data_IF_370751715647
#
_entry.id   IF_370751715647
#
_cell.length_a   1.000
_cell.length_b   1.000
_cell.length_c   1.000
_cell.angle_alpha   90.00
_cell.angle_beta   90.00
_cell.angle_gamma   90.00
#
_symmetry.space_group_name_H-M   'P 1'
#
loop_
_entity.id
_entity.type
_entity.pdbx_description
1 polymer ?
#
# COMPACT_ATOMS: atom_id res chain seq x y z
N UNK A 1 -16.03 -19.47 -8.38
CA UNK A 1 -15.23 -18.68 -8.94
C UNK A 1 -14.67 -17.16 -8.79
N UNK A 2 -13.80 -16.78 -8.79
CA UNK A 2 -13.21 -15.52 -8.63
C UNK A 2 -13.87 -14.86 -9.80
N UNK A 3 -14.88 -13.52 -8.72
CA UNK A 3 -15.12 -12.60 -9.98
C UNK A 3 -14.83 -12.16 -10.80
N UNK A 4 -15.02 -11.54 -12.42
CA UNK A 4 -14.05 -10.96 -13.29
C UNK A 4 -13.75 -9.32 -12.91
N UNK A 5 -12.73 -8.86 -12.67
CA UNK A 5 -12.23 -7.55 -12.31
C UNK A 5 -11.54 -7.32 -13.40
N UNK A 6 -11.35 -5.78 -13.58
CA UNK A 6 -10.60 -5.06 -14.67
C UNK A 6 -9.46 -4.50 -13.33
N UNK A 7 -9.11 -4.78 -12.63
CA UNK A 7 -7.95 -3.84 -11.82
C UNK A 7 -6.59 -5.06 -12.14
N UNK A 8 -6.55 -5.78 -12.87
CA UNK A 8 -5.76 -6.27 -13.51
C UNK A 8 -5.26 -6.07 -14.70
N UNK A 9 -4.84 -5.40 -14.98
CA UNK A 9 -4.60 -4.61 -16.61
C UNK A 9 -3.29 -5.28 -16.97
N UNK A 10 -3.54 -5.39 -18.46
CA UNK A 10 -1.89 -5.66 -18.86
C UNK A 10 -0.93 -4.31 -18.77
N UNK A 11 -0.14 -4.41 -18.57
CA UNK A 11 1.06 -3.28 -18.43
C UNK A 11 2.79 -3.22 -18.93
N UNK A 12 2.45 -2.57 -19.94
CA UNK A 12 3.63 -2.42 -20.64
C UNK A 12 4.91 -2.49 -20.12
N UNK A 13 6.54 -3.26 -20.25
CA UNK A 13 7.58 -3.58 -19.86
C UNK A 13 8.02 -2.29 -19.50
N UNK A 14 7.74 -1.17 -20.14
CA UNK A 14 8.51 0.15 -20.52
C UNK A 14 7.58 0.62 -19.51
N UNK A 15 6.43 0.52 -18.94
CA UNK A 15 6.09 1.78 -17.96
C UNK A 15 6.81 1.20 -16.42
N UNK A 16 7.32 2.15 -15.82
CA UNK A 16 7.52 1.80 -13.89
C UNK A 16 6.27 1.05 -13.56
N UNK A 17 6.43 0.13 -12.81
CA UNK A 17 6.05 -0.30 -11.83
C UNK A 17 5.55 0.62 -10.66
N UNK A 18 5.45 2.05 -10.79
CA UNK A 18 4.25 3.23 -10.07
C UNK A 18 3.50 3.14 -10.52
N UNK A 19 2.26 3.16 -9.45
CA UNK A 19 0.92 3.44 -9.68
C UNK A 19 0.58 4.18 -9.06
N UNK A 20 -0.39 5.22 -10.18
CA UNK A 20 -1.28 6.60 -9.65
C UNK A 20 -2.37 6.54 -10.59
N UNK A 21 -3.41 7.54 -10.37
CA UNK A 21 -4.23 8.11 -10.94
C UNK A 21 -4.54 10.04 -10.59
N UNK A 22 -4.69 10.64 -11.67
CA UNK A 22 -4.62 11.79 -11.13
C UNK A 22 -6.38 11.70 -9.87
N UNK A 23 -7.17 10.76 -10.39
CA UNK A 23 -8.65 10.56 -9.53
C UNK A 23 -8.10 10.75 -7.72
N UNK A 24 -6.97 10.26 -7.79
CA UNK A 24 -6.67 10.52 -6.20
C UNK A 24 -6.95 11.01 -5.47
N UNK A 25 -6.52 12.28 -5.80
CA UNK A 25 -6.74 13.56 -5.59
C UNK A 25 -8.25 14.31 -5.03
N UNK A 26 -8.35 14.26 -3.32
CA UNK A 26 -10.15 14.43 -2.68
C UNK A 26 -9.93 16.03 -2.84
N UNK A 27 -10.50 17.10 -3.58
CA UNK A 27 -10.28 18.19 -3.79
C UNK A 27 -11.94 18.69 -3.24
N UNK A 28 -12.11 19.48 -2.40
CA UNK A 28 -13.59 20.05 -1.72
C UNK A 28 -13.60 21.90 -1.67
N UNK A 29 -13.58 21.81 -2.67
CA UNK A 29 -13.63 23.20 -2.93
C UNK A 29 -12.81 24.41 -2.70
N UNK A 30 -11.30 24.10 -1.74
CA UNK A 30 -10.67 24.45 -0.93
C UNK A 30 -10.53 24.39 0.27
N UNK A 31 -11.56 23.25 1.00
CA UNK A 31 -12.39 23.28 2.50
C UNK A 31 -11.17 22.01 2.64
N UNK A 32 -10.57 21.18 1.97
CA UNK A 32 -9.68 20.39 1.76
C UNK A 32 -8.22 20.79 2.78
N UNK A 33 -7.70 21.87 2.83
CA UNK A 33 -7.14 22.86 3.14
C UNK A 33 -7.05 23.11 4.61
N UNK A 34 -8.17 22.57 5.20
CA UNK A 34 -8.46 23.01 6.88
C UNK A 34 -8.46 21.32 7.35
N UNK A 35 -8.43 20.32 7.20
CA UNK A 35 -7.95 19.12 7.15
C UNK A 35 -6.59 18.84 7.27
N UNK A 36 -6.05 18.14 8.54
CA UNK A 36 -4.76 17.56 8.57
C UNK A 36 -4.43 16.41 7.33
N UNK A 37 -5.27 16.22 6.55
CA UNK A 37 -4.79 15.20 5.65
C UNK A 37 -4.82 16.15 4.15
N UNK A 38 -3.27 16.51 3.85
CA UNK A 38 -3.05 16.89 2.19
C UNK A 38 -3.81 16.03 1.16
N UNK A 39 -5.22 16.60 0.64
CA UNK A 39 -5.40 15.50 -0.29
C UNK A 39 -5.62 15.94 -1.96
N UNK A 40 -4.15 17.03 -2.17
CA UNK A 40 -3.41 17.04 -2.84
C UNK A 40 -1.71 16.14 -3.14
N UNK A 41 -1.76 15.30 -1.68
CA UNK A 41 0.01 15.12 -1.64
C UNK A 41 0.08 14.08 -2.43
N UNK A 42 -0.06 13.33 -3.31
CA UNK A 42 -0.47 12.46 -4.53
C UNK A 42 0.25 12.33 -5.74
N UNK A 43 -0.53 13.84 -6.08
CA UNK A 43 -0.40 14.69 -7.49
C UNK A 43 1.14 15.38 -7.38
N UNK A 44 1.53 16.36 -6.21
CA UNK A 44 2.59 17.00 -5.80
C UNK A 44 3.81 15.54 -5.71
N UNK A 45 3.73 14.34 -5.27
CA UNK A 45 4.66 13.53 -5.33
C UNK A 45 5.00 12.69 -6.93
N UNK A 46 4.21 12.62 -7.73
CA UNK A 46 4.71 12.80 -8.90
C UNK A 46 5.22 13.69 -9.86
N UNK A 47 4.44 15.34 -9.70
CA UNK A 47 5.59 16.14 -9.92
C UNK A 47 6.88 16.22 -9.56
N UNK A 48 6.81 16.43 -8.52
CA UNK A 48 8.07 15.97 -7.94
C UNK A 48 9.53 15.32 -8.55
N UNK A 49 8.73 13.77 -8.84
CA UNK A 49 9.28 12.98 -9.25
C UNK A 49 9.39 12.97 -11.11
N UNK A 50 8.80 13.65 -11.67
CA UNK A 50 8.62 14.35 -13.14
C UNK A 50 9.84 15.30 -13.23
N UNK A 51 9.80 16.26 -12.06
CA UNK A 51 11.13 17.65 -12.30
C UNK A 51 12.16 16.61 -12.43
N UNK A 52 12.27 16.00 -11.80
CA UNK A 52 13.62 15.04 -11.21
C UNK A 52 13.67 14.08 -12.62
N UNK A 53 13.16 13.89 -13.45
CA UNK A 53 13.12 13.43 -14.66
C UNK A 53 12.69 11.67 -14.60
N UNK A 54 12.56 11.15 -13.14
CA UNK A 54 13.02 9.44 -13.09
C UNK A 54 11.26 9.29 -13.87
N UNK A 55 10.22 9.93 -14.10
CA UNK A 55 9.02 9.50 -14.53
C UNK A 55 8.62 10.74 -15.95
N UNK A 56 7.68 10.13 -16.51
CA UNK A 56 6.74 10.78 -17.29
C UNK A 56 5.64 10.46 -17.64
N UNK A 57 4.57 10.85 -17.54
CA UNK A 57 3.03 10.59 -17.98
C UNK A 57 3.04 8.96 -18.32
N UNK A 58 3.44 9.24 -19.41
CA UNK A 58 2.98 7.56 -20.14
C UNK A 58 3.78 6.60 -19.83
N UNK A 59 4.57 6.66 -18.88
CA UNK A 59 5.06 5.82 -18.08
C UNK A 59 4.82 5.02 -16.78
N UNK A 60 3.83 6.00 -16.40
CA UNK A 60 3.21 5.79 -15.05
C UNK A 60 1.52 4.88 -15.27
N UNK A 61 2.02 3.65 -14.48
CA UNK A 61 0.83 2.55 -14.82
C UNK A 61 -0.27 3.60 -13.53
N UNK A 62 -1.83 3.52 -14.77
CA UNK A 62 -2.78 4.30 -13.98
C UNK A 62 -3.88 3.55 -13.24
N UNK A 63 -4.32 4.22 -12.15
CA UNK A 63 -4.76 3.18 -11.44
C UNK A 63 -6.46 3.27 -12.29
N UNK A 64 -7.03 1.99 -11.60
CA UNK A 64 -8.81 2.13 -11.99
C UNK A 64 -9.50 1.65 -10.33
N UNK A 65 -10.99 2.18 -10.68
CA UNK A 65 -11.30 2.55 -9.53
C UNK A 65 -11.99 0.99 -9.26
N UNK A 66 -11.78 0.42 -7.94
CA UNK A 66 -12.46 -0.57 -7.44
C UNK A 66 -13.83 -1.19 -7.52
N UNK A 67 -14.27 -1.93 -8.13
CA UNK A 67 -15.86 -2.21 -8.00
C UNK A 67 -16.91 -2.88 -7.12
N UNK A 68 -17.44 -2.53 -6.92
CA UNK A 68 -18.47 -3.05 -5.50
C UNK A 68 -17.56 -4.40 -5.31
N UNK A 69 -17.86 -5.28 -6.37
CA UNK A 69 -17.55 -6.88 -6.89
C UNK A 69 -15.96 -6.98 -6.06
N UNK A 70 -15.51 -6.26 -6.52
CA UNK A 70 -13.86 -5.69 -5.77
C UNK A 70 -13.64 -5.99 -4.48
N UNK A 71 -14.56 -4.98 -3.91
CA UNK A 71 -15.04 -4.41 -2.72
C UNK A 71 -15.26 -5.90 -1.94
N UNK A 72 -16.38 -6.35 -2.50
CA UNK A 72 -17.03 -7.63 -1.69
C UNK A 72 -15.75 -8.97 -1.56
N UNK A 73 -14.80 -8.93 -1.74
CA UNK A 73 -13.77 -9.78 -1.57
C UNK A 73 -13.25 -10.07 -0.52
N UNK A 74 -13.29 -8.76 0.27
CA UNK A 74 -12.68 -8.27 1.57
C UNK A 74 -13.99 -8.36 2.47
N UNK A 75 -14.77 -7.01 1.74
CA UNK A 75 -16.03 -6.06 2.63
C UNK A 75 -16.78 -6.82 3.18
N UNK A 76 -17.81 -6.46 3.98
CA UNK A 76 -18.94 -7.20 4.01
C UNK A 76 -20.19 -6.52 3.35
N UNK A 77 -20.89 -7.05 2.55
CA UNK A 77 -21.87 -6.06 1.77
C UNK A 77 -22.78 -5.17 2.89
N UNK A 78 -22.97 -5.53 3.77
CA UNK A 78 -23.28 -4.87 5.41
C UNK A 78 -22.74 -3.36 5.12
N UNK A 79 -21.78 -3.60 5.37
CA UNK A 79 -20.33 -2.27 5.65
C UNK A 79 -20.47 -1.49 4.03
N UNK A 80 -20.30 -1.93 3.06
CA UNK A 80 -20.52 -1.55 1.58
C UNK A 80 -21.77 -0.17 1.65
N UNK A 81 -23.12 -0.99 2.11
CA UNK A 81 -24.36 -0.57 1.98
C UNK A 81 -24.02 0.91 3.46
N UNK A 82 -23.39 0.78 4.24
CA UNK A 82 -23.64 2.39 5.05
C UNK A 82 -22.68 2.73 4.51
N UNK A 83 -21.63 3.02 3.73
CA UNK A 83 -20.92 3.80 3.23
C UNK A 83 -21.96 5.12 1.95
N UNK A 84 -23.03 4.37 1.99
CA UNK A 84 -24.09 4.70 0.97
C UNK A 84 -24.54 5.78 1.69
N UNK A 85 -23.87 6.72 3.11
CA UNK A 85 -24.82 7.24 3.66
C UNK A 85 -23.43 8.16 4.13
N UNK A 86 -23.84 9.86 3.91
CA UNK A 86 -22.81 10.66 4.42
C UNK A 86 -22.35 10.89 5.24
N UNK A 87 -23.37 10.47 6.18
CA UNK A 87 -22.86 10.70 7.92
C UNK A 87 -21.35 10.01 8.01
N UNK A 88 -21.57 8.37 7.59
CA UNK A 88 -20.81 7.32 8.05
C UNK A 88 -19.41 7.52 7.76
N UNK A 89 -19.83 8.33 6.19
CA UNK A 89 -18.03 8.74 5.61
C UNK A 89 -17.89 10.10 6.04
N UNK A 90 -18.43 10.87 6.68
CA UNK A 90 -17.98 11.78 7.14
C UNK A 90 -17.24 11.91 8.55
N UNK A 91 -18.10 10.61 9.48
CA UNK A 91 -17.25 10.02 9.96
C UNK A 91 -15.69 9.31 9.84
N UNK A 92 -15.74 8.16 9.33
CA UNK A 92 -14.79 7.69 8.78
C UNK A 92 -13.76 8.61 8.17
N UNK A 93 -14.14 9.79 7.55
CA UNK A 93 -13.17 10.78 6.88
C UNK A 93 -12.42 11.43 7.62
N UNK A 94 -13.02 11.95 8.91
CA UNK A 94 -13.10 12.77 10.06
C UNK A 94 -12.99 14.00 9.72
N UNK A 95 -13.99 14.64 8.64
CA UNK A 95 -14.34 15.84 7.70
C UNK A 95 -15.60 16.47 8.04
N UNK A 96 -15.98 16.71 8.99
CA UNK A 96 -17.64 17.28 9.46
C UNK A 96 -17.98 18.08 8.39
N UNK A 97 -17.94 18.63 7.60
CA UNK A 97 -18.09 19.07 6.08
C UNK A 97 -18.98 18.52 5.36
N UNK A 98 -18.28 17.26 5.34
CA UNK A 98 -18.63 16.00 4.27
C UNK A 98 -20.52 15.70 4.69
N UNK A 99 -21.05 16.13 6.18
CA UNK A 99 -21.99 15.58 6.02
C UNK A 99 -23.25 17.04 5.40
N UNK A 100 -22.78 17.58 5.14
CA UNK A 100 -23.53 18.89 4.54
C UNK A 100 -23.53 18.96 2.83
N UNK A 101 -22.90 17.87 2.36
CA UNK A 101 -22.88 17.62 0.90
C UNK A 101 -23.90 16.61 0.41
N UNK A 102 -24.17 17.40 -0.82
CA UNK A 102 -25.16 16.13 -1.30
C UNK A 102 -24.69 14.72 -1.77
N UNK A 103 -25.75 14.08 -1.22
CA UNK A 103 -24.47 12.76 -0.77
C UNK A 103 -23.86 12.01 -2.52
N UNK A 104 -24.47 12.22 -3.51
CA UNK A 104 -23.77 12.19 -5.01
C UNK A 104 -22.64 12.38 -5.28
N UNK A 105 -22.33 13.60 -4.23
CA UNK A 105 -20.57 14.17 -4.30
C UNK A 105 -19.73 13.99 -3.00
N UNK A 106 -20.58 13.11 -2.00
CA UNK A 106 -19.87 12.65 -1.71
C UNK A 106 -18.77 11.17 -2.05
N UNK A 107 -20.09 10.73 -2.88
CA UNK A 107 -19.71 9.23 -3.52
C UNK A 107 -18.98 9.44 -4.41
N UNK A 108 -18.78 10.37 -5.58
CA UNK A 108 -18.14 10.61 -6.58
C UNK A 108 -16.90 11.44 -6.13
N UNK A 109 -16.80 12.53 -4.99
CA UNK A 109 -15.29 13.32 -4.86
C UNK A 109 -14.57 12.77 -3.72
N UNK A 110 -15.42 12.03 -2.90
CA UNK A 110 -14.72 11.51 -1.68
C UNK A 110 -14.45 10.22 -1.75
N UNK A 111 -15.41 8.90 -1.84
CA UNK A 111 -15.45 7.72 -2.06
C UNK A 111 -14.33 6.73 -3.49
N UNK A 112 -15.06 7.51 -4.30
CA UNK A 112 -14.29 7.29 -6.25
C UNK A 112 -13.25 7.25 -5.55
N UNK A 113 -12.27 8.45 -5.08
CA UNK A 113 -10.95 8.60 -5.00
C UNK A 113 -10.33 7.56 -4.26
N UNK A 114 -10.68 7.28 -3.37
CA UNK A 114 -10.42 5.66 -2.47
C UNK A 114 -10.30 4.81 -2.94
N UNK A 115 -11.78 4.80 -4.01
CA UNK A 115 -11.43 3.35 -4.70
C UNK A 115 -10.67 3.10 -5.27
N UNK A 116 -10.03 4.32 -6.46
CA UNK A 116 -9.10 4.17 -7.83
C UNK A 116 -7.79 4.03 -6.34
N UNK A 117 -7.66 4.86 -5.33
CA UNK A 117 -6.41 4.35 -4.89
C UNK A 117 -6.53 3.05 -4.45
N UNK A 118 -7.25 2.07 -3.93
CA UNK A 118 -7.85 1.15 -3.96
C UNK A 118 -7.34 0.05 -4.55
N UNK A 119 -8.11 0.12 -5.73
CA UNK A 119 -7.83 -0.14 -6.99
C UNK A 119 -5.60 -0.40 -7.66
N UNK A 120 -5.65 0.72 -7.33
CA UNK A 120 -3.77 0.90 -7.50
C UNK A 120 -3.29 0.26 -6.81
N UNK A 121 -3.73 -0.26 -5.73
CA UNK A 121 -2.83 -1.21 -4.12
C UNK A 121 -2.88 -2.26 -4.84
N UNK A 122 -4.00 -2.87 -5.29
CA UNK A 122 -4.57 -4.34 -5.67
C UNK A 122 -3.56 -4.35 -7.50
N UNK A 123 -3.23 -3.19 -8.21
CA UNK A 123 -2.89 -3.44 -9.13
C UNK A 123 -0.74 -3.23 -9.23
N UNK A 124 -0.46 -2.04 -7.87
CA UNK A 124 0.79 -2.11 -7.33
C UNK A 124 1.07 -3.64 -7.12
N UNK A 125 0.25 -4.32 -6.11
CA UNK A 125 0.49 -5.91 -5.47
C UNK A 125 0.66 -6.56 -6.99
N UNK A 126 0.17 -6.79 -7.56
CA UNK A 126 0.30 -7.79 -8.60
C UNK A 126 1.44 -7.19 -10.04
N UNK A 127 1.91 -6.26 -9.96
CA UNK A 127 3.18 -5.40 -10.23
C UNK A 127 4.42 -5.74 -9.59
N UNK A 128 4.47 -5.66 -8.10
CA UNK A 128 5.33 -6.11 -7.28
C UNK A 128 5.65 -7.93 -8.14
N UNK A 129 4.82 -8.52 -7.56
CA UNK A 129 4.82 -10.02 -7.75
C UNK A 129 6.14 -10.26 -9.11
N UNK A 130 5.29 -9.66 -9.97
CA UNK A 130 5.52 -9.44 -11.57
C UNK A 130 6.93 -8.93 -11.92
N UNK A 131 7.23 -7.70 -11.19
CA UNK A 131 8.55 -7.27 -11.23
C UNK A 131 9.82 -7.03 -9.90
N UNK A 132 9.72 -7.80 -9.15
CA UNK A 132 10.19 -7.52 -8.00
C UNK A 132 9.95 -6.41 -6.78
N UNK A 133 9.00 -5.61 -7.63
CA UNK A 133 8.58 -4.48 -6.39
C UNK A 133 7.86 -3.70 -7.33
N UNK A 134 6.73 -2.80 -6.57
CA UNK A 134 6.25 -1.94 -7.09
C UNK A 134 5.63 -0.50 -5.77
N UNK A 135 5.06 0.50 -6.44
CA UNK A 135 5.06 1.54 -5.36
C UNK A 135 3.15 1.76 -5.46
N UNK A 136 2.26 1.90 -5.13
CA UNK A 136 1.16 2.96 -4.92
C UNK A 136 1.59 3.75 -4.68
N UNK A 137 1.58 5.12 -4.83
CA UNK A 137 2.34 6.77 -4.43
C UNK A 137 0.49 7.02 -3.37
N UNK A 138 -0.46 6.37 -3.59
CA UNK A 138 -1.36 6.57 -2.12
C UNK A 138 -1.91 4.79 -1.66
N UNK A 139 -3.05 5.03 -1.29
CA UNK A 139 -3.49 3.68 -0.13
C UNK A 139 -2.79 3.72 0.83
N UNK A 140 -2.70 2.89 1.18
CA UNK A 140 -2.51 2.13 2.76
C UNK A 140 -3.34 2.61 3.79
N UNK A 141 -4.40 2.14 3.53
CA UNK A 141 -5.78 2.17 4.36
C UNK A 141 -5.54 1.38 5.61
N UNK A 142 -5.02 1.35 6.45
CA UNK A 142 -4.29 0.30 7.59
C UNK A 142 -5.53 0.17 8.63
N UNK A 143 -6.36 1.55 8.70
CA UNK A 143 -7.06 1.27 9.89
C UNK A 143 -8.70 1.04 9.38
N UNK A 144 -8.92 0.81 8.34
CA UNK A 144 -9.99 -0.01 7.77
C UNK A 144 -9.76 -1.42 7.64
N UNK A 145 -10.91 -2.26 8.34
CA UNK A 145 -10.97 -3.53 8.29
C UNK A 145 -12.39 -4.11 7.28
N UNK A 146 -12.12 -5.38 6.96
CA UNK A 146 -13.51 -5.59 6.39
C UNK A 146 -14.89 -5.86 6.96
N UNK A 147 -15.07 -5.08 7.70
CA UNK A 147 -16.68 -4.35 7.95
C UNK A 147 -16.44 -2.76 8.69
N UNK A 148 -15.31 -2.17 8.94
CA UNK A 148 -15.05 -0.98 9.65
C UNK A 148 -14.55 -0.21 9.16
N UNK A 149 -14.18 0.52 9.05
CA UNK A 149 -13.54 1.84 8.67
C UNK A 149 -13.18 2.98 9.92
N UNK A 150 -12.41 3.66 9.80
CA UNK A 150 -12.12 4.92 10.51
C UNK A 150 -10.89 5.26 10.17
N UNK A 151 -9.68 6.61 11.31
CA UNK A 151 -8.63 7.16 11.09
C UNK A 151 -8.56 7.55 9.01
N UNK A 152 -9.27 8.12 9.02
CA UNK A 152 -9.12 8.06 7.21
C UNK A 152 -9.74 6.75 6.12
N UNK A 153 -9.50 5.77 6.64
CA UNK A 153 -10.05 4.46 6.12
C UNK A 153 -10.87 4.42 5.67
N UNK A 154 -11.25 4.43 4.35
CA UNK A 154 -12.78 3.50 4.22
C UNK A 154 -12.92 2.56 3.15
N UNK A 155 -11.95 2.02 3.05
CA UNK A 155 -12.01 0.73 2.32
C UNK A 155 -10.22 0.05 2.43
N UNK A 156 -10.00 -1.10 2.82
CA UNK A 156 -8.94 -2.34 3.31
C UNK A 156 -7.93 -3.02 2.57
N UNK A 157 -7.74 -1.51 1.96
CA UNK A 157 -6.76 -2.10 0.34
C UNK A 157 -5.54 -3.03 0.79
N UNK A 158 -5.06 -2.65 1.49
CA UNK A 158 -3.96 -3.69 1.61
C UNK A 158 -4.83 -5.49 1.94
N UNK A 159 -5.78 -5.36 2.85
CA UNK A 159 -6.35 -6.69 2.51
C UNK A 159 -6.69 -7.23 1.81
N UNK A 160 -7.05 -6.19 0.74
CA UNK A 160 -7.82 -6.56 -0.32
C UNK A 160 -6.80 -6.56 -1.47
N UNK A 161 -5.34 -6.58 -1.59
CA UNK A 161 -4.02 -6.68 -2.24
C UNK A 161 -3.92 -7.91 -2.16
N UNK A 162 -3.70 -8.41 -0.59
CA UNK A 162 -3.12 -9.52 -0.38
C UNK A 162 -3.87 -10.86 -0.44
N UNK A 163 -5.72 -10.44 -0.14
CA UNK A 163 -6.59 -11.31 -0.79
C UNK A 163 -6.56 -11.67 -2.36
N UNK A 164 -6.53 -10.69 -2.63
CA UNK A 164 -6.41 -10.97 -4.24
C UNK A 164 -5.24 -11.55 -5.00
N UNK A 165 -3.87 -11.70 -4.33
CA UNK A 165 -2.69 -11.86 -4.29
C UNK A 165 -2.49 -13.29 -4.51
N UNK A 166 -3.71 -13.79 -2.93
CA UNK A 166 -3.56 -15.11 -2.99
C UNK A 166 -4.70 -16.29 -3.87
N UNK A 167 -5.65 -15.43 -4.09
CA UNK A 167 -6.57 -16.05 -5.04
C UNK A 167 -6.49 -16.20 -6.42
N UNK A 168 -5.54 -15.26 -6.74
CA UNK A 168 -5.54 -15.33 -8.53
C UNK A 168 -4.14 -15.07 -9.27
N UNK A 169 -3.16 -15.13 -7.96
CA UNK A 169 -1.37 -15.05 -8.36
C UNK A 169 -0.76 -16.31 -8.23
N UNK A 170 -0.70 -17.08 -9.26
CA UNK A 170 -0.08 -18.22 -9.40
C UNK A 170 1.10 -18.44 -8.61
N UNK A 171 1.38 -18.72 -7.14
CA UNK A 171 2.44 -19.46 -6.23
C UNK A 171 2.62 -18.28 -5.30
N UNK A 172 1.36 -17.30 -5.00
CA UNK A 172 1.62 -16.13 -4.05
C UNK A 172 1.36 -16.88 -2.71
N UNK A 173 1.24 -17.18 -1.60
CA UNK A 173 0.83 -17.77 -0.62
C UNK A 173 0.93 -17.32 0.88
N UNK A 174 1.72 -16.41 0.74
CA UNK A 174 2.44 -15.75 2.16
C UNK A 174 2.51 -14.17 2.10
N UNK A 175 2.36 -13.50 2.79
CA UNK A 175 2.63 -12.16 2.57
C UNK A 175 3.53 -11.63 4.51
N UNK A 176 4.58 -10.89 4.43
CA UNK A 176 4.38 -10.12 4.88
C UNK A 176 4.25 -8.70 5.10
N UNK A 177 3.90 -8.10 6.25
CA UNK A 177 3.18 -6.76 6.45
C UNK A 177 4.06 -6.08 7.02
N UNK A 178 4.68 -4.75 6.61
CA UNK A 178 5.61 -4.27 8.09
C UNK A 178 4.78 -2.92 7.47
N UNK A 179 4.14 -2.40 8.75
CA UNK A 179 3.45 -1.70 8.70
C UNK A 179 4.77 -0.08 9.78
N UNK A 180 5.37 0.85 8.92
CA UNK A 180 5.80 1.70 9.66
C UNK A 180 4.98 2.91 9.66
N UNK A 181 3.72 2.95 9.52
CA UNK A 181 3.31 4.26 9.87
C UNK A 181 3.31 4.70 11.76
N UNK A 182 3.30 6.01 11.79
CA UNK A 182 2.75 6.52 13.27
C UNK A 182 2.02 5.34 14.05
N UNK A 183 0.85 5.10 13.49
CA UNK A 183 -0.59 4.69 14.04
C UNK A 183 -0.74 3.14 13.81
N UNK A 184 -1.01 2.29 14.59
CA UNK A 184 -1.39 1.29 14.24
C UNK A 184 -2.32 0.85 13.57
N UNK A 185 -2.00 -0.22 13.11
CA UNK A 185 -2.56 -0.93 11.59
C UNK A 185 -3.90 -1.68 11.99
N UNK A 186 -4.78 -0.87 12.52
CA UNK A 186 -5.80 -1.80 13.27
C UNK A 186 -6.78 -2.73 12.49
N UNK A 187 -7.28 -2.22 11.39
CA UNK A 187 -7.75 -2.72 10.15
C UNK A 187 -7.03 -3.90 9.24
N UNK A 188 -6.19 -4.26 9.03
CA UNK A 188 -5.66 -5.48 8.64
C UNK A 188 -4.72 -6.64 9.51
N UNK A 189 -4.95 -5.83 10.31
CA UNK A 189 -4.35 -6.63 12.31
C UNK A 189 -5.69 -7.34 12.43
N UNK A 190 -7.10 -7.10 12.55
CA UNK A 190 -8.04 -7.32 12.84
C UNK A 190 -8.72 -8.68 11.57
N UNK A 191 -8.24 -8.34 10.02
CA UNK A 191 -8.88 -9.05 9.26
C UNK A 191 -8.07 -10.33 8.90
N UNK A 192 -6.49 -10.45 9.57
CA UNK A 192 -5.43 -11.28 9.18
C UNK A 192 -5.52 -11.83 10.92
N UNK A 193 -6.28 -11.79 12.39
CA UNK A 193 -6.05 -11.98 13.18
C UNK A 193 -5.48 -13.86 13.16
N UNK A 194 -6.28 -14.22 12.52
CA UNK A 194 -6.74 -15.94 12.37
C UNK A 194 -5.94 -16.57 11.25
N UNK A 195 -5.18 -15.66 10.02
CA UNK A 195 -4.80 -16.26 9.15
C UNK A 195 -3.16 -16.34 9.34
N UNK A 196 -2.36 -17.52 9.20
CA UNK A 196 -1.75 -17.71 9.45
C UNK A 196 -0.48 -17.61 8.13
N UNK A 197 -0.94 -16.98 7.08
CA UNK A 197 -0.09 -17.06 5.71
C UNK A 197 0.61 -15.50 6.05
N UNK A 198 -0.22 -14.56 6.85
CA UNK A 198 -0.40 -13.24 6.87
C UNK A 198 1.04 -13.28 8.09
N UNK A 199 1.98 -12.43 7.95
CA UNK A 199 2.79 -12.08 8.83
C UNK A 199 2.78 -10.63 9.01
N UNK A 200 2.56 -9.95 10.49
CA UNK A 200 2.10 -8.55 10.81
C UNK A 200 3.77 -8.42 11.70
N UNK A 201 4.34 -7.16 11.61
CA UNK A 201 5.47 -6.53 12.23
C UNK A 201 4.52 -4.67 11.50
N UNK A 202 4.35 -4.00 12.91
CA UNK A 202 4.02 -3.10 13.08
C UNK A 202 5.16 -1.96 14.14
N UNK A 203 5.33 -1.17 13.56
CA UNK A 203 5.89 0.08 14.55
C UNK A 203 4.94 1.47 14.83
N UNK A 204 4.61 1.52 16.07
CA UNK A 204 3.51 2.20 15.71
C UNK A 204 3.66 3.64 17.99
N UNK A 205 3.17 4.75 17.40
CA UNK A 205 3.50 5.15 18.59
C UNK A 205 2.40 4.79 19.68
N UNK A 206 2.76 3.88 20.59
CA UNK A 206 1.57 3.46 21.30
C UNK A 206 0.69 4.28 22.17
N UNK A 207 0.56 5.84 22.53
CA UNK A 207 0.21 6.72 22.95
C UNK A 207 -0.88 7.43 22.11
N UNK A 208 -1.32 6.99 20.60
CA UNK A 208 -2.04 7.77 19.66
C UNK A 208 -2.76 6.39 19.63
N UNK A 209 -3.82 7.03 18.56
CA UNK A 209 -4.62 6.52 17.86
C UNK A 209 -4.16 4.89 17.40
N UNK A 210 -5.05 3.96 17.80
CA UNK A 210 -6.35 3.61 17.56
C UNK A 210 -6.68 3.09 19.19
N UNK A 211 -5.52 2.72 19.80
CA UNK A 211 -5.39 1.75 21.29
C UNK A 211 -6.35 0.52 20.87
N UNK A 212 -6.16 0.03 20.02
CA UNK A 212 -7.20 -0.87 19.93
C UNK A 212 -6.39 -2.57 19.94
N UNK A 213 -6.09 -2.75 21.71
CA UNK A 213 -5.69 -3.69 22.17
C UNK A 213 -6.37 -5.38 21.74
N UNK A 214 -7.01 -5.55 21.02
CA UNK A 214 -7.65 -6.89 20.73
C UNK A 214 -7.09 -7.03 19.08
N UNK A 215 -6.94 -6.18 18.35
CA UNK A 215 -6.21 -6.24 17.20
C UNK A 215 -4.89 -6.00 17.11
N UNK A 216 -4.49 -5.80 18.16
CA UNK A 216 -2.45 -6.08 18.66
C UNK A 216 -2.34 -7.57 18.61
N UNK A 217 -3.13 -8.16 19.28
CA UNK A 217 -2.69 -9.12 19.39
C UNK A 217 -2.31 -10.48 17.63
N UNK A 218 -3.00 -9.72 16.66
CA UNK A 218 -2.41 -9.94 15.52
C UNK A 218 -0.72 -10.19 14.66
N UNK A 219 -0.55 -8.96 15.87
CA UNK A 219 0.88 -8.51 15.47
C UNK A 219 1.95 -9.32 16.09
N UNK A 220 2.52 -9.85 15.09
CA UNK A 220 3.61 -11.08 15.66
C UNK A 220 5.18 -10.63 15.78
N UNK A 221 5.15 -9.30 15.59
CA UNK A 221 6.64 -8.54 15.61
C UNK A 221 6.00 -6.78 16.12
N UNK A 222 5.80 -6.97 17.09
CA UNK A 222 5.19 -5.08 17.49
C UNK A 222 6.45 -4.54 18.18
N UNK A 223 6.27 -3.54 17.78
CA UNK A 223 7.25 -2.08 18.23
C UNK A 223 6.86 -1.44 18.65
N UNK A 224 6.55 -0.52 19.74
CA UNK A 224 5.89 0.33 20.64
C UNK A 224 6.90 1.29 20.43
N UNK A 225 6.62 2.23 20.07
CA UNK A 225 7.44 3.45 20.32
C UNK A 225 7.01 4.87 21.57
N UNK A 226 8.04 5.09 21.72
CA UNK A 226 7.36 6.62 22.69
C UNK A 226 7.45 7.80 21.98
N UNK A 227 6.91 8.61 22.49
CA UNK A 227 7.05 10.09 22.24
C UNK A 227 8.02 10.60 22.00
N UNK A 228 8.42 11.59 20.82
CA UNK A 228 9.32 11.87 20.43
C UNK A 228 10.80 10.92 20.28
N UNK A 229 10.47 9.33 19.77
CA UNK A 229 11.53 8.48 19.19
C UNK A 229 12.00 9.61 18.17
N UNK A 230 13.57 9.75 17.98
CA UNK A 230 14.27 10.01 16.91
C UNK A 230 14.77 9.37 15.82
N UNK A 231 15.80 9.59 14.97
CA UNK A 231 16.29 8.88 13.91
C UNK A 231 17.10 7.97 14.62
N UNK A 232 18.09 7.88 15.09
CA UNK A 232 18.92 6.21 15.92
C UNK A 232 18.20 5.55 16.26
N UNK A 233 17.72 5.60 17.67
CA UNK A 233 16.27 4.36 17.88
C UNK A 233 15.87 4.25 16.95
N UNK A 234 14.62 5.05 16.36
CA UNK A 234 13.94 4.64 15.30
C UNK A 234 14.58 3.89 13.62
N UNK A 235 15.34 4.29 13.85
CA UNK A 235 16.89 2.92 12.58
C UNK A 235 17.13 2.17 12.82
N UNK A 236 17.05 2.37 14.16
CA UNK A 236 18.18 0.74 14.72
C UNK A 236 16.81 -0.35 14.98
N UNK A 237 15.85 -0.07 15.47
CA UNK A 237 14.54 -0.95 16.04
C UNK A 237 13.91 -1.12 14.67
N UNK A 238 13.65 -0.46 13.49
CA UNK A 238 12.85 -1.41 12.41
C UNK A 238 14.08 -1.72 11.39
N UNK A 239 15.59 -1.77 11.73
CA UNK A 239 15.80 -2.47 11.03
C UNK A 239 16.56 -4.11 11.52
N UNK A 240 16.27 -3.94 12.94
CA UNK A 240 16.06 -5.04 13.78
C UNK A 240 15.31 -5.91 13.51
N UNK A 241 14.06 -5.51 13.98
CA UNK A 241 12.54 -6.01 13.89
C UNK A 241 12.14 -6.14 11.84
N UNK A 242 12.30 -5.33 10.79
CA UNK A 242 12.32 -6.05 9.58
C UNK A 242 13.31 -7.00 9.46
N UNK A 243 14.59 -7.53 9.57
CA UNK A 243 15.20 -8.53 9.40
C UNK A 243 14.71 -10.13 10.29
N UNK A 244 14.21 -9.60 11.68
CA UNK A 244 13.13 -10.31 12.40
C UNK A 244 12.15 -10.86 11.65
N UNK A 245 11.43 -10.09 10.82
CA UNK A 245 9.92 -10.21 10.37
C UNK A 245 10.62 -11.46 9.15
N UNK A 246 10.95 -11.25 8.55
CA UNK A 246 11.50 -11.59 7.00
C UNK A 246 12.37 -12.98 7.55
N UNK A 247 13.20 -13.12 8.48
CA UNK A 247 13.81 -14.39 8.57
C UNK A 247 12.72 -15.39 9.47
N UNK A 248 12.00 -14.78 10.53
CA UNK A 248 10.54 -15.59 11.05
C UNK A 248 9.48 -16.30 9.96
N UNK A 249 9.42 -15.42 8.97
CA UNK A 249 8.34 -15.89 7.58
C UNK A 249 9.32 -15.47 6.73
N UNK A 250 9.45 -16.93 5.46
CA UNK A 250 9.76 -16.34 4.23
C UNK A 250 8.28 -16.34 3.46
N UNK A 251 7.56 -14.79 3.33
CA UNK A 251 6.81 -14.52 2.11
C UNK A 251 7.23 -14.84 0.91
N UNK A 252 6.31 -14.72 0.06
CA UNK A 252 6.05 -14.34 -1.59
C UNK A 252 6.04 -13.08 -1.48
N UNK A 253 5.37 -12.23 -1.01
CA UNK A 253 5.23 -10.36 -1.46
C UNK A 253 6.12 -9.55 0.29
N UNK A 254 6.42 -8.69 0.29
CA UNK A 254 6.34 -7.81 1.33
C UNK A 254 5.22 -6.72 0.87
N UNK A 255 4.50 -6.26 1.72
CA UNK A 255 3.46 -5.27 1.76
C UNK A 255 3.67 -4.52 2.83
N UNK A 256 4.36 -3.02 1.94
CA UNK A 256 5.64 -1.94 3.32
C UNK A 256 4.42 -0.67 3.23
N UNK A 257 3.81 -0.54 4.43
CA UNK A 257 3.17 0.35 4.66
C UNK A 257 3.93 2.17 5.12
N UNK A 258 4.34 2.75 3.83
CA UNK A 258 5.63 3.60 5.12
C UNK A 258 5.04 4.79 5.35
N UNK A 259 4.10 4.77 5.94
CA UNK A 259 3.42 6.56 6.35
C UNK A 259 4.29 7.52 6.61
N UNK A 260 4.33 8.51 6.57
CA UNK A 260 5.53 9.65 7.20
C UNK A 260 4.89 10.46 8.23
N UNK A 261 3.47 10.02 8.96
CA UNK A 261 3.41 10.78 10.17
C UNK A 261 4.51 10.82 11.27
N UNK A 262 5.32 10.14 10.62
CA UNK A 262 6.29 9.76 12.03
C UNK A 262 7.52 11.29 12.19
N UNK A 263 7.18 11.61 11.18
CA UNK A 263 8.38 12.97 10.96
C UNK A 263 8.04 14.11 11.93
N UNK A 264 8.83 14.46 12.63
CA UNK A 264 9.16 15.41 13.32
C UNK A 264 8.15 16.78 13.08
N UNK A 265 7.16 17.03 13.87
CA UNK A 265 6.27 18.10 13.81
C UNK A 265 5.23 17.62 13.46
N UNK A 266 4.96 16.36 13.08
CA UNK A 266 3.78 16.04 12.67
C UNK A 266 2.51 16.27 13.47
N UNK A 267 1.30 16.57 13.42
CA UNK A 267 0.18 17.09 13.83
C UNK A 267 -0.43 15.59 14.67
N UNK A 268 -0.32 14.12 14.09
CA UNK A 268 -0.86 13.01 14.50
C UNK A 268 0.16 12.09 14.68
N UNK A 269 1.35 12.04 14.87
CA UNK A 269 2.03 10.93 14.84
C UNK A 269 2.91 10.78 16.25
N UNK A 270 3.48 12.05 16.36
CA UNK A 270 4.21 12.33 17.57
C UNK A 270 5.56 11.95 18.11
N UNK A 271 6.11 12.09 16.88
CA UNK A 271 7.88 11.04 17.03
C UNK A 271 8.36 12.09 16.18
N UNK A 272 9.67 12.29 16.45
CA UNK A 272 10.72 13.54 15.96
C UNK A 272 11.65 13.13 14.96
N UNK A 273 11.63 12.00 13.94
CA UNK A 273 12.10 11.24 12.73
C UNK A 273 12.59 12.81 11.79
N UNK A 274 13.73 12.26 11.23
CA UNK A 274 13.58 13.71 10.34
C UNK A 274 13.55 13.75 8.70
N UNK A 275 13.43 14.11 8.03
CA UNK A 275 13.14 13.60 6.62
C UNK A 275 14.21 12.68 6.08
N UNK A 276 15.66 12.74 6.62
CA UNK A 276 16.60 11.75 6.54
C UNK A 276 16.59 10.65 6.77
N UNK A 277 15.62 10.29 8.28
CA UNK A 277 15.11 9.38 8.65
C UNK A 277 14.20 8.35 8.33
N UNK A 278 13.49 9.26 7.37
CA UNK A 278 12.18 8.44 6.86
C UNK A 278 13.00 8.03 5.23
N UNK A 279 13.34 8.98 4.79
CA UNK A 279 14.73 8.08 3.39
C UNK A 279 15.27 7.11 3.76
N UNK A 280 16.00 6.88 5.15
CA UNK A 280 16.93 5.92 5.26
C UNK A 280 15.91 4.77 5.83
N UNK A 281 14.86 4.98 6.11
CA UNK A 281 14.24 4.02 6.54
C UNK A 281 13.43 3.48 5.47
N UNK A 282 13.10 3.77 4.82
CA UNK A 282 12.56 3.44 3.08
C UNK A 282 13.57 2.35 2.36
N UNK A 283 14.67 2.80 2.37
CA UNK A 283 16.10 2.17 2.36
C UNK A 283 16.55 1.03 2.74
N UNK A 284 16.10 0.70 3.90
CA UNK A 284 16.87 0.04 5.07
C UNK A 284 15.62 -1.53 4.78
N UNK A 285 14.51 -1.05 4.46
CA UNK A 285 12.84 -1.94 4.13
C UNK A 285 13.12 -2.47 2.93
N UNK A 286 13.62 -1.60 1.69
CA UNK A 286 14.20 -1.97 0.43
C UNK A 286 14.88 -2.69 0.64
N UNK A 287 16.24 -2.66 0.68
CA UNK A 287 17.39 -3.34 0.89
C UNK A 287 16.96 -4.95 1.98
N UNK A 288 16.11 -4.80 2.56
CA UNK A 288 16.09 -6.64 3.34
C UNK A 288 15.28 -7.32 2.33
N UNK A 289 14.61 -6.73 1.66
CA UNK A 289 12.92 -7.05 0.96
C UNK A 289 14.18 -7.76 -0.53
N UNK A 290 15.13 -6.58 -1.02
CA UNK A 290 15.80 -7.08 -2.34
C UNK A 290 16.98 -7.69 -2.15
N UNK A 291 17.49 -7.60 -1.18
CA UNK A 291 18.69 -9.19 -1.13
C UNK A 291 18.09 -10.15 -0.99
N UNK A 292 16.76 -10.12 -0.82
CA UNK A 292 16.13 -11.85 -0.34
C UNK A 292 15.47 -12.23 -1.31
N UNK A 293 15.98 -10.88 -2.97
CA UNK A 293 14.73 -11.14 -3.57
C UNK A 293 13.78 -11.28 -3.60
N UNK A 294 12.67 -10.81 -2.25
CA UNK A 294 11.31 -11.10 -1.87
C UNK A 294 10.83 -9.81 -2.58
N UNK A 295 9.49 -10.37 -3.51
CA UNK A 295 8.61 -8.67 -4.10
C UNK A 295 8.39 -7.95 -3.12
N UNK A 296 8.38 -7.03 -3.41
CA UNK A 296 7.80 -5.91 -2.30
C UNK A 296 7.02 -4.77 -2.89
N UNK A 297 5.66 -4.88 -2.53
CA UNK A 297 4.57 -3.83 -2.47
C UNK A 297 4.99 -2.65 -1.72
N UNK A 298 5.00 -1.19 -2.05
CA UNK A 298 5.21 0.33 -0.83
C UNK A 298 3.67 0.74 -1.23
N UNK A 299 3.02 1.09 0.07
CA UNK A 299 2.03 2.16 -0.33
C UNK A 299 2.28 3.11 1.07
N UNK A 300 1.73 4.49 0.83
CA UNK A 300 2.58 5.99 1.08
C UNK A 300 1.88 6.67 2.23
N UNK A 301 0.41 6.24 2.65
CA UNK A 301 -0.16 6.07 3.97
C UNK A 301 -0.38 7.11 4.65
N UNK A 302 -0.20 7.68 5.89
CA UNK A 302 -0.37 8.94 6.13
C UNK A 302 1.12 9.50 6.42
N UNK A 303 0.77 11.08 7.30
CA UNK A 303 1.72 12.00 6.90
C UNK A 303 0.70 13.21 6.41
N UNK A 304 0.96 14.21 7.30
CA UNK A 304 -0.15 15.21 7.18
C UNK A 304 0.47 16.56 7.19
N UNK A 305 2.14 16.61 6.80
CA UNK A 305 2.69 17.96 6.57
C UNK A 305 2.79 17.73 5.21
N UNK A 306 2.55 19.81 4.62
CA UNK A 306 3.35 20.04 3.14
C UNK A 306 4.46 19.43 2.97
N UNK A 307 5.19 19.81 3.50
CA UNK A 307 6.69 18.78 3.27
C UNK A 307 6.59 17.33 2.78
N UNK A 308 5.93 16.65 3.54
CA UNK A 308 5.80 15.08 3.02
C UNK A 308 5.96 14.65 1.64
N UNK A 309 5.08 15.44 0.56
CA UNK A 309 5.39 14.73 -0.99
C UNK A 309 6.31 15.30 -1.11
N UNK A 310 7.46 16.11 -0.70
CA UNK A 310 9.03 15.94 -0.92
C UNK A 310 9.70 14.85 -0.68
N UNK A 311 9.46 14.45 0.52
CA UNK A 311 9.89 13.45 1.68
C UNK A 311 9.38 12.36 1.01
N UNK A 312 8.40 11.78 0.66
CA UNK A 312 8.34 10.71 -0.30
C UNK A 312 9.22 10.54 -1.81
N UNK A 313 8.97 11.47 -2.21
CA UNK A 313 9.31 11.95 -3.69
C UNK A 313 11.20 10.98 -3.49
N UNK A 314 11.87 12.22 -2.67
CA UNK A 314 13.23 12.32 -2.13
C UNK A 314 13.70 10.39 -2.00
N UNK A 315 12.69 9.94 -0.91
CA UNK A 315 12.60 8.66 -1.03
C UNK A 315 12.61 7.46 -2.14
N UNK A 316 12.02 8.20 -3.40
CA UNK A 316 11.79 7.09 -3.84
C UNK A 316 12.86 7.44 -5.19
N UNK A 317 13.60 8.49 -5.29
CA UNK A 317 14.88 9.06 -6.04
C UNK A 317 15.92 8.50 -5.57
N UNK A 318 15.99 7.89 -3.86
CA UNK A 318 17.15 7.42 -3.39
C UNK A 318 17.46 5.74 -3.36
N UNK A 319 16.30 5.87 -3.63
CA UNK A 319 15.98 4.23 -3.87
C UNK A 319 16.42 3.70 -5.26
N UNK A 320 16.27 4.68 -6.19
CA UNK A 320 16.30 4.48 -7.74
C UNK A 320 18.29 4.75 -7.73
N UNK A 321 18.32 5.70 -7.02
CA UNK A 321 20.17 6.04 -7.06
C UNK A 321 20.84 4.77 -6.33
N UNK A 322 20.48 3.96 -5.52
CA UNK A 322 20.48 2.87 -5.09
C UNK A 322 20.96 1.60 -5.83
N UNK A 323 19.88 2.03 -6.66
CA UNK A 323 19.46 0.50 -7.58
C UNK A 323 18.77 -0.59 -7.08
N UNK A 324 17.84 0.03 -6.43
CA UNK A 324 16.64 -0.76 -5.29
C UNK A 324 15.74 -0.68 -5.85
N UNK A 325 15.36 0.25 -6.82
CA UNK A 325 13.92 0.22 -7.73
C UNK A 325 14.68 0.71 -9.31
N UNK A 326 13.97 -0.20 -10.19
CA UNK A 326 14.82 -0.33 -11.93
C UNK A 326 13.68 -0.32 -12.51
N UNK A 327 13.88 -0.01 -13.54
CA UNK A 327 12.85 -0.25 -14.53
C UNK A 327 13.69 -1.35 -15.87
N UNK A 328 14.22 -2.52 -15.28
CA UNK A 328 15.17 -3.07 -15.57
C UNK A 328 14.51 -4.19 -14.39
N UNK A 329 13.70 -5.46 -15.90
CA UNK A 329 12.59 -6.68 -15.54
C UNK A 329 14.18 -7.28 -14.64
N UNK A 330 13.11 -8.08 -13.24
CA UNK A 330 14.62 -9.03 -12.92
C UNK A 330 14.64 -10.08 -13.69
N UNK A 331 15.42 -9.69 -14.88
CA UNK A 331 15.75 -10.92 -15.88
C UNK A 331 17.10 -11.15 -15.05
N UNK A 332 17.26 -12.11 -14.20
CA UNK A 332 18.03 -12.76 -13.44
C UNK A 332 17.42 -13.87 -12.59
N UNK A 333 16.54 -13.73 -12.59
CA UNK A 333 15.38 -15.50 -12.03
C UNK A 333 15.23 -16.36 -13.21
N UNK A 334 16.48 -17.65 -12.67
CA UNK A 334 16.58 -18.71 -13.47
C UNK A 334 15.33 -18.93 -13.48
N UNK A 335 13.92 -19.39 -14.95
CA UNK A 335 12.51 -20.04 -15.01
C UNK A 335 12.74 -21.01 -14.09
N UNK A 336 12.19 -21.11 -13.16
CA UNK A 336 11.92 -22.63 -12.39
C UNK A 336 11.53 -23.47 -13.24
N UNK A 337 12.47 -24.80 -13.22
CA UNK A 337 12.74 -25.90 -13.85
C UNK A 337 11.56 -26.39 -14.62
N UNK A 338 10.48 -26.72 -13.52
CA UNK A 338 9.03 -26.55 -13.83
C UNK A 338 8.22 -26.21 -14.57
N UNK A 339 8.42 -24.74 -14.28
CA UNK A 339 7.84 -23.62 -14.95
C UNK A 339 8.18 -24.10 -16.72
N UNK A 340 9.17 -23.97 -16.99
CA UNK A 340 10.13 -24.79 -18.44
C UNK A 340 9.27 -25.82 -18.47
N UNK A 341 9.25 -26.69 -17.90
CA UNK A 341 9.00 -28.01 -18.67
C UNK A 341 6.72 -28.06 -18.78
N UNK A 342 6.12 -26.99 -18.49
CA UNK A 342 5.16 -27.34 -18.49
C UNK A 342 4.51 -26.63 -19.83
N UNK A 343 5.67 -25.21 -19.97
CA UNK A 343 5.48 -24.25 -21.31
C UNK A 343 6.03 -25.79 -22.04
N UNK A 344 7.01 -26.09 -22.48
CA UNK A 344 7.02 -27.02 -23.46
C UNK A 344 6.16 -28.19 -23.42
N UNK A 345 5.65 -28.92 -22.26
CA UNK A 345 4.32 -29.63 -22.18
C UNK A 345 3.11 -29.36 -23.11
N UNK A 346 2.76 -27.91 -22.91
CA UNK A 346 1.47 -27.05 -23.27
C UNK A 346 1.72 -26.65 -24.72
N UNK A 347 2.94 -26.57 -25.44
CA UNK A 347 3.29 -26.37 -26.78
C UNK A 347 3.50 -27.77 -27.36
N UNK A 348 3.88 -28.61 -27.05
CA UNK A 348 3.92 -29.84 -27.55
C UNK A 348 1.97 -30.33 -27.84
N UNK A 349 1.40 -30.11 -26.83
CA UNK A 349 -0.06 -30.79 -26.96
C UNK A 349 -0.81 -29.80 -27.85
N UNK A 350 -0.14 -28.69 -27.86
CA UNK A 350 -0.65 -27.54 -28.99
C UNK A 350 -0.39 -28.04 -30.43
N UNK A 351 0.87 -28.61 -30.73
CA UNK A 351 1.14 -28.87 -32.13
C UNK A 351 0.58 -30.08 -32.15
N UNK A 352 0.35 -31.15 -31.56
CA UNK A 352 -0.74 -32.38 -31.59
C UNK A 352 -2.16 -31.81 -32.20
N UNK A 353 -2.68 -30.79 -31.74
CA UNK A 353 -3.92 -30.24 -32.45
C UNK A 353 -4.32 -29.94 -33.69
N UNK A 354 -2.96 -29.92 -33.76
CA UNK A 354 -3.52 -28.97 -35.40
C UNK A 354 -2.58 -29.66 -36.47
N UNK A 355 -2.81 -31.13 -36.23
CA UNK A 355 -2.19 -32.21 -37.49
C UNK A 355 -2.89 -33.46 -36.97
N UNK A 356 -4.54 -33.41 -36.59
CA UNK A 356 -5.88 -33.87 -36.48
C UNK A 356 -6.63 -33.65 -37.61
#
# INVERSE_FOLDING_TARGET
>A
MPHRTELYQDVPSTCWPIVYSPDYNITFMGLEKLHPFDAGKWGKVIDFLKEEKLVVDDLIVQAREATEDDLLVVHTRRYLNKLKWSFVVATITEIPPVLFLPNFLVQRKVLKPLRTQTGGTIMAGKLAVDRGWAINVGGGFHHCSSDKGGGFCAYADITLAIKFLFERVQGVSKATIIDLDAHQGNGHERDFMDDNRVYIMDAYNRYIYPGDGFAKRAIKRKVELEWGTEDTEYLQKVQTHVEGALNELKPDIVVYNAGTDILDGDPLGGLAISPQGIVKRDEVVFKAARSRRIPILMVTSGGYQKRTARIIADSILNLHNLGLIDKELATSGAVNPKVEQMLRNSIADLTNLSLQ
#
